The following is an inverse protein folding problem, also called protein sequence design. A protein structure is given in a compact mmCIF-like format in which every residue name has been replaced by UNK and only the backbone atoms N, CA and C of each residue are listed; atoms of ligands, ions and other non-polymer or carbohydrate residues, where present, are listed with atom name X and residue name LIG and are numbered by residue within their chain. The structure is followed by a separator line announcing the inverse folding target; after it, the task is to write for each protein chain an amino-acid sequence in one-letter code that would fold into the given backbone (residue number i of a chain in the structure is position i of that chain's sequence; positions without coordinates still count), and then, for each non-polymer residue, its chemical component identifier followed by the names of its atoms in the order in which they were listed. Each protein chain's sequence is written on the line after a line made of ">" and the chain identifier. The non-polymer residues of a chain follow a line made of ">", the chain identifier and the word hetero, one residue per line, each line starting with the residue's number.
data_IF_102897711612
#
_entry.id   IF_102897711612
#
_cell.length_a   1.000
_cell.length_b   1.000
_cell.length_c   1.000
_cell.angle_alpha   90.00
_cell.angle_beta   90.00
_cell.angle_gamma   90.00
#
_symmetry.space_group_name_H-M   'P 1'
#
loop_
_entity.id
_entity.type
_entity.pdbx_description
1 polymer ?
#
# COMPACT_ATOMS: atom_id res chain seq x y z
N UNK A 1 -1.08 -38.32 -18.10
CA UNK A 1 -0.87 -37.29 -17.55
C UNK A 1 -1.02 -36.15 -16.65
N UNK A 2 -0.41 -36.37 -15.56
CA UNK A 2 -0.95 -35.54 -14.22
C UNK A 2 -0.93 -34.07 -14.80
N UNK A 3 -2.10 -33.03 -15.01
CA UNK A 3 -2.22 -31.86 -14.76
C UNK A 3 -1.10 -31.31 -13.81
N UNK A 4 -0.11 -31.19 -14.44
CA UNK A 4 0.90 -29.70 -13.49
C UNK A 4 0.25 -28.78 -13.11
N UNK A 5 -0.57 -28.60 -11.62
CA UNK A 5 -1.22 -27.35 -11.24
C UNK A 5 0.11 -26.42 -11.40
N UNK A 6 0.37 -25.52 -12.12
CA UNK A 6 0.78 -24.30 -12.10
C UNK A 6 0.79 -23.65 -11.04
N UNK A 7 1.61 -23.53 -10.19
CA UNK A 7 1.98 -22.79 -8.08
C UNK A 7 1.97 -21.17 -9.13
N UNK A 8 0.98 -21.03 -9.11
CA UNK A 8 0.56 -18.95 -9.30
C UNK A 8 1.38 -18.22 -7.72
N UNK A 9 2.17 -17.99 -8.06
CA UNK A 9 2.84 -17.37 -6.96
C UNK A 9 2.09 -15.62 -7.02
N UNK A 10 1.34 -15.50 -5.53
CA UNK A 10 0.66 -14.24 -5.50
C UNK A 10 1.44 -13.55 -4.69
N UNK A 11 1.97 -12.27 -5.28
CA UNK A 11 2.18 -11.12 -4.98
C UNK A 11 2.02 -10.36 -3.79
N UNK A 12 2.24 -10.72 -2.50
CA UNK A 12 1.28 -10.10 -1.14
C UNK A 12 1.83 -8.26 -0.83
N UNK A 13 0.43 -7.38 -0.71
CA UNK A 13 0.98 -6.20 -0.35
C UNK A 13 2.19 -5.99 0.50
N UNK A 14 2.51 -6.54 1.49
CA UNK A 14 3.64 -6.27 1.95
C UNK A 14 4.78 -6.52 0.88
N UNK A 15 5.00 -6.82 -0.14
CA UNK A 15 6.08 -7.15 -1.58
C UNK A 15 5.90 -5.76 -2.00
N UNK A 16 4.85 -5.19 -2.15
CA UNK A 16 4.93 -4.02 -2.69
C UNK A 16 4.80 -2.59 -2.08
N UNK A 17 6.59 -2.00 -2.57
CA UNK A 17 7.10 -0.71 -1.56
C UNK A 17 7.87 0.02 -3.07
N UNK A 18 8.03 1.22 -2.57
CA UNK A 18 8.29 2.19 -3.22
C UNK A 18 9.44 3.04 -3.08
N UNK A 19 10.79 3.39 -3.64
CA UNK A 19 11.53 3.68 -2.92
C UNK A 19 12.85 2.88 -2.75
N UNK A 20 13.93 3.13 -1.61
CA UNK A 20 15.00 2.20 -1.60
C UNK A 20 14.75 0.53 -1.05
N UNK A 21 14.75 -0.41 -1.64
CA UNK A 21 14.18 -1.73 -0.83
C UNK A 21 15.13 -1.81 0.14
N UNK A 22 16.69 -1.26 -0.12
CA UNK A 22 17.64 -2.14 0.74
C UNK A 22 17.38 -0.94 2.36
N UNK A 23 16.64 0.40 2.27
CA UNK A 23 16.38 1.01 3.43
C UNK A 23 16.67 0.53 4.90
N UNK A 24 16.86 0.45 5.47
CA UNK A 24 16.48 0.19 7.04
C UNK A 24 15.67 1.09 7.69
N UNK A 25 14.96 2.12 7.10
CA UNK A 25 13.50 2.77 7.67
C UNK A 25 12.49 3.04 5.98
N UNK A 26 11.32 2.06 6.87
CA UNK A 26 9.95 1.50 6.02
C UNK A 26 9.18 2.55 6.71
N UNK A 27 8.27 3.92 5.65
CA UNK A 27 6.97 4.20 6.18
C UNK A 27 5.87 3.62 5.38
N UNK A 28 5.41 3.05 6.18
CA UNK A 28 3.95 2.40 6.21
C UNK A 28 2.44 3.13 6.33
N UNK A 29 1.48 2.97 5.74
CA UNK A 29 0.97 3.38 5.37
C UNK A 29 -0.84 2.38 5.72
N UNK A 30 -2.12 2.72 6.71
CA UNK A 30 -2.63 2.20 6.38
C UNK A 30 -3.56 3.33 5.85
N UNK A 31 -4.15 2.83 4.72
CA UNK A 31 -4.56 3.77 3.86
C UNK A 31 -6.34 3.08 3.03
N UNK A 32 -6.95 3.70 2.55
CA UNK A 32 -8.03 3.56 1.34
C UNK A 32 -8.69 4.30 0.72
N UNK A 33 -8.92 4.05 -0.73
CA UNK A 33 -9.36 5.06 -1.72
C UNK A 33 -10.48 5.67 -1.85
N UNK A 34 -11.47 5.84 -1.08
CA UNK A 34 -12.50 6.59 -1.03
C UNK A 34 -12.28 7.78 -0.23
N UNK A 35 -11.83 7.54 0.91
CA UNK A 35 -11.53 8.57 1.85
C UNK A 35 -10.65 9.78 1.34
N UNK A 36 -11.36 11.11 1.44
CA UNK A 36 -10.43 11.87 1.38
C UNK A 36 -9.00 12.57 2.18
N UNK A 37 -9.20 11.51 3.53
CA UNK A 37 -7.89 12.07 4.41
C UNK A 37 -6.99 11.40 3.84
N UNK A 38 -7.57 10.01 3.25
CA UNK A 38 -6.15 9.34 2.37
C UNK A 38 -5.76 9.86 1.29
N UNK A 39 -6.31 10.58 0.62
CA UNK A 39 -5.96 11.35 -0.87
C UNK A 39 -5.28 11.96 -0.59
N UNK A 40 -5.82 13.22 0.49
CA UNK A 40 -4.35 14.31 1.04
C UNK A 40 -3.48 13.95 1.44
N UNK A 41 -3.23 12.70 2.52
CA UNK A 41 -2.08 11.88 2.67
C UNK A 41 -1.16 11.14 1.93
N UNK A 42 -1.85 10.97 0.69
CA UNK A 42 -1.33 10.42 -0.05
C UNK A 42 -0.03 11.91 -1.40
N UNK A 43 -0.71 12.80 -0.93
CA UNK A 43 -0.09 13.81 -1.65
C UNK A 43 0.73 14.24 -1.34
N UNK A 44 0.79 13.73 0.33
CA UNK A 44 1.68 14.69 1.26
C UNK A 44 3.20 13.31 1.38
N UNK A 45 2.92 12.03 1.23
CA UNK A 45 3.85 10.75 0.79
C UNK A 45 4.01 11.26 -0.45
N UNK A 46 3.75 11.72 -1.67
CA UNK A 46 4.75 12.00 -2.56
C UNK A 46 5.48 12.74 -2.64
N UNK A 47 5.82 13.88 -1.35
CA UNK A 47 6.44 14.74 -0.88
C UNK A 47 7.42 13.92 -0.26
N UNK A 48 7.17 13.71 0.49
CA UNK A 48 8.17 12.52 1.51
C UNK A 48 8.84 11.96 0.39
N UNK A 49 8.22 10.92 -0.62
CA UNK A 49 9.22 10.17 -1.51
C UNK A 49 10.02 11.23 -2.53
N UNK A 50 9.81 12.09 -2.84
CA UNK A 50 10.67 13.40 -3.48
C UNK A 50 12.20 13.71 -2.75
N UNK A 51 11.88 13.61 -1.07
CA UNK A 51 12.92 13.90 -0.39
C UNK A 51 13.47 13.06 0.25
N UNK A 52 13.15 12.30 0.46
CA UNK A 52 13.78 10.94 1.32
C UNK A 52 13.37 9.52 0.25
N UNK A 53 12.79 9.44 -1.05
CA UNK A 53 12.77 7.76 -1.53
C UNK A 53 13.69 7.19 -1.93
N UNK A 54 14.97 7.67 -1.64
CA UNK A 54 17.03 7.22 -1.68
C UNK A 54 17.10 6.47 -0.17
N UNK A 55 16.57 6.91 1.00
CA UNK A 55 16.75 6.54 1.93
C UNK A 55 16.16 5.66 3.02
N UNK A 56 14.15 5.85 2.25
CA UNK A 56 13.41 5.17 2.81
C UNK A 56 12.90 4.25 1.96
N UNK A 57 11.88 2.99 2.23
CA UNK A 57 11.11 2.57 1.64
C UNK A 57 9.15 2.52 2.12
N UNK A 58 8.54 2.54 1.13
CA UNK A 58 7.32 3.12 1.31
C UNK A 58 6.66 1.92 1.16
N UNK A 59 5.55 1.84 1.97
CA UNK A 59 4.42 0.56 1.90
C UNK A 59 3.24 1.22 2.16
N UNK A 60 1.92 1.03 1.14
CA UNK A 60 0.81 1.32 1.74
C UNK A 60 -0.49 -0.68 1.39
N UNK A 61 -0.64 -0.24 2.94
CA UNK A 61 -1.77 -1.34 3.37
C UNK A 61 -3.01 -1.03 3.49
N UNK A 62 -3.96 -2.05 3.14
CA UNK A 62 -5.14 -1.86 2.70
C UNK A 62 -5.71 -1.91 3.84
N UNK A 63 -6.81 -0.58 4.40
CA UNK A 63 -7.91 -0.34 5.45
C UNK A 63 -9.26 0.11 5.37
N UNK A 64 -10.10 -0.85 4.13
CA UNK A 64 -11.26 -0.06 3.80
C UNK A 64 -12.36 -0.07 4.76
N UNK A 65 -13.01 1.08 5.05
CA UNK A 65 -14.22 1.61 5.62
C UNK A 65 -15.30 0.89 4.82
N UNK A 66 -15.74 -0.14 4.95
CA UNK A 66 -16.39 -0.56 4.02
C UNK A 66 -18.40 -0.41 4.93
N UNK A 67 -18.28 0.03 5.75
CA UNK A 67 -19.67 -0.11 6.30
C UNK A 67 -19.99 2.15 5.64
N UNK A 68 -18.92 2.54 5.24
CA UNK A 68 -19.51 3.74 5.10
C UNK A 68 -18.99 3.95 3.73
N UNK A 69 -17.57 3.10 3.30
CA UNK A 69 -17.21 3.65 1.98
C UNK A 69 -17.20 2.24 0.91
N UNK A 70 -18.32 2.23 0.34
CA UNK A 70 -18.93 0.72 -0.34
C UNK A 70 -18.21 0.22 -1.35
N UNK A 71 -17.23 1.06 -1.92
CA UNK A 71 -16.48 1.08 -2.80
C UNK A 71 -14.91 0.64 -2.86
N UNK A 72 -14.42 1.12 -1.57
CA UNK A 72 -13.05 0.99 -0.71
C UNK A 72 -12.47 -0.20 -1.05
N UNK A 73 -13.33 -1.36 -0.57
CA UNK A 73 -12.92 -2.95 -0.96
C UNK A 73 -12.47 -3.14 -2.06
N UNK A 74 -13.58 -2.72 -3.22
CA UNK A 74 -13.03 -3.38 -4.82
C UNK A 74 -11.84 -2.56 -5.23
N UNK A 75 -11.90 -1.52 -4.58
CA UNK A 75 -10.78 -0.78 -4.98
C UNK A 75 -9.57 -0.83 -4.59
N UNK A 76 -9.28 -1.82 -3.36
CA UNK A 76 -8.25 -2.13 -2.57
C UNK A 76 -8.18 -3.18 -3.61
N UNK A 77 -8.63 -4.23 -3.42
CA UNK A 77 -8.81 -5.38 -4.52
C UNK A 77 -7.93 -5.22 -5.87
N UNK A 78 -8.47 -3.92 -6.46
CA UNK A 78 -8.02 -4.11 -7.72
C UNK A 78 -6.79 -3.63 -7.63
N UNK A 79 -6.05 -2.68 -6.71
CA UNK A 79 -4.69 -2.74 -6.65
C UNK A 79 -4.25 -3.65 -6.50
N UNK A 80 -4.39 -4.20 -5.64
CA UNK A 80 -3.48 -5.72 -5.37
C UNK A 80 -3.47 -6.90 -6.74
N UNK A 81 -4.35 -6.32 -7.72
CA UNK A 81 -5.02 -7.23 -8.91
C UNK A 81 -3.42 -6.66 -9.83
N UNK A 82 -3.43 -5.60 -9.58
CA UNK A 82 -2.58 -4.53 -10.62
C UNK A 82 -1.13 -4.92 -10.12
N UNK A 83 -0.74 -5.02 -8.86
CA UNK A 83 0.25 -5.55 -8.05
C UNK A 83 1.18 -6.78 -8.74
N UNK A 84 -0.31 -7.63 -9.06
CA UNK A 84 0.41 -9.22 -9.82
C UNK A 84 1.04 -9.25 -10.78
N UNK A 85 1.14 -8.09 -11.44
CA UNK A 85 1.83 -7.49 -13.22
C UNK A 85 2.66 -6.29 -12.81
N UNK A 86 3.64 -5.63 -11.50
CA UNK A 86 3.64 -4.99 -10.93
C UNK A 86 3.36 -3.54 -11.29
N UNK A 87 1.96 -3.19 -11.12
CA UNK A 87 1.16 -2.19 -11.93
C UNK A 87 1.05 -1.84 -10.25
N UNK A 88 1.46 -1.66 -9.33
CA UNK A 88 0.13 -1.31 -7.95
C UNK A 88 0.30 -0.18 -7.93
N UNK A 89 1.64 0.52 -7.87
CA UNK A 89 1.45 1.82 -7.98
C UNK A 89 1.03 3.06 -9.61
N UNK A 90 0.74 2.62 -9.96
CA UNK A 90 0.45 3.39 -10.83
C UNK A 90 -0.95 3.33 -10.77
N UNK A 91 -1.59 2.02 -10.26
CA UNK A 91 -2.89 1.91 -10.12
C UNK A 91 -3.33 2.58 -8.82
N UNK A 92 -3.01 2.41 -8.21
CA UNK A 92 -2.76 3.39 -6.76
C UNK A 92 -3.23 4.70 -7.02
N UNK A 93 -2.36 5.20 -7.92
CA UNK A 93 -2.33 7.00 -7.70
C UNK A 93 -3.86 7.01 -9.05
N UNK A 94 -4.00 6.39 -9.76
CA UNK A 94 -5.34 6.04 -10.64
C UNK A 94 -6.63 6.30 -9.97
N UNK A 95 -6.32 5.88 -8.97
CA UNK A 95 -7.93 4.94 -7.93
C UNK A 95 -7.95 6.34 -7.07
N UNK A 96 -6.52 7.08 -6.16
CA UNK A 96 -6.71 8.38 -5.25
C UNK A 96 -7.23 9.44 -6.27
N UNK A 97 -6.77 9.68 -7.60
CA UNK A 97 -6.89 10.21 -9.04
C UNK A 97 -8.66 10.73 -8.53
N UNK A 98 -8.93 9.17 -8.78
CA UNK A 98 -10.89 9.17 -9.32
C UNK A 98 -11.62 8.81 -8.35
N UNK A 99 -11.29 8.74 -7.06
CA UNK A 99 -11.81 8.17 -5.47
C UNK A 99 -13.18 8.42 -5.12
N UNK A 100 -13.78 9.33 -6.16
CA UNK A 100 -15.33 9.65 -6.31
C UNK A 100 -16.27 8.67 -7.05
N UNK A 101 -15.06 7.92 -8.10
CA UNK A 101 -15.79 6.88 -8.90
C UNK A 101 -15.24 5.36 -8.91
N UNK A 102 -14.95 4.73 -8.04
CA UNK A 102 -14.22 3.36 -7.87
C UNK A 102 -15.52 2.45 -8.49
N UNK A 103 -16.61 2.20 -9.08
CA UNK A 103 -17.04 1.76 -9.42
C UNK A 103 -16.49 0.33 -10.43
N UNK A 104 -16.75 -0.71 -10.22
CA UNK A 104 -16.49 -1.93 -11.15
C UNK A 104 -15.75 -1.56 -12.52
N UNK A 105 -16.58 -0.86 -13.36
CA UNK A 105 -16.98 -0.53 -14.57
C UNK A 105 -15.29 0.30 -14.88
N UNK A 106 -15.57 1.90 -13.61
CA UNK A 106 -14.11 2.61 -13.87
C UNK A 106 -13.22 2.14 -13.32
N UNK A 107 -13.08 1.25 -12.60
CA UNK A 107 -12.43 -0.03 -12.29
C UNK A 107 -11.20 -0.83 -13.08
N UNK A 108 -12.10 -1.08 -14.67
CA UNK A 108 -11.61 -1.75 -15.46
C UNK A 108 -11.13 -0.81 -16.50
N UNK A 109 -11.71 0.30 -16.60
CA UNK A 109 -10.64 1.06 -17.38
C UNK A 109 -9.51 1.82 -16.69
N UNK A 110 -9.58 2.12 -15.25
CA UNK A 110 -8.28 2.35 -14.76
C UNK A 110 -6.86 1.43 -14.76
N UNK A 111 -7.71 -0.04 -14.94
CA UNK A 111 -6.60 -1.18 -15.06
C UNK A 111 -6.21 -0.66 -16.36
N UNK A 112 -6.38 -0.51 -17.73
CA UNK A 112 -6.54 0.06 -18.58
C UNK A 112 -5.05 0.60 -18.55
N UNK A 113 -5.95 2.27 -18.18
CA UNK A 113 -4.71 3.02 -18.01
C UNK A 113 -3.41 3.15 -17.25
N UNK A 114 -3.38 2.33 -16.04
CA UNK A 114 -2.42 1.43 -15.48
C UNK A 114 -1.65 0.89 -16.26
N UNK A 115 -2.22 0.28 -17.28
CA UNK A 115 -1.11 -0.61 -18.13
C UNK A 115 -1.12 -2.15 -18.21
N UNK A 116 -2.81 -2.56 -17.42
CA UNK A 116 -2.66 -4.10 -17.05
C UNK A 116 -3.14 -4.65 -18.20
N UNK A 117 -2.49 -5.50 -19.06
CA UNK A 117 -3.27 -5.88 -19.98
C UNK A 117 -3.95 -7.59 -19.71
N UNK A 118 -4.02 -8.15 -18.25
CA UNK A 118 -4.27 -8.99 -18.05
C UNK A 118 -6.59 -9.36 -18.43
N UNK A 119 -6.42 -10.27 -19.22
CA UNK A 119 -7.71 -10.60 -19.76
C UNK A 119 -8.66 -10.90 -18.75
N UNK A 120 -7.99 -11.63 -17.70
CA UNK A 120 -9.03 -12.35 -16.72
C UNK A 120 -9.32 -10.81 -15.32
N UNK A 121 -8.60 -9.42 -15.45
CA UNK A 121 -8.98 -8.60 -14.52
C UNK A 121 -10.07 -8.07 -13.71
N UNK A 122 -10.79 -8.18 -14.96
CA UNK A 122 -12.19 -7.47 -14.15
C UNK A 122 -13.07 -9.09 -13.40
N UNK A 123 -12.51 -10.43 -14.38
CA UNK A 123 -13.05 -11.60 -13.74
C UNK A 123 -12.81 -11.69 -12.03
N UNK A 124 -11.44 -11.74 -12.16
CA UNK A 124 -10.72 -11.85 -10.89
C UNK A 124 -11.59 -11.19 -9.94
N UNK A 125 -11.95 -9.36 -10.11
CA UNK A 125 -11.91 -8.25 -9.43
C UNK A 125 -13.41 -9.31 -8.79
N UNK A 126 -14.60 -9.22 -10.30
CA UNK A 126 -15.74 -9.91 -10.07
C UNK A 126 -15.40 -11.04 -8.65
N UNK A 127 -14.89 -12.25 -8.84
CA UNK A 127 -14.94 -13.06 -7.94
C UNK A 127 -13.90 -12.86 -6.66
N UNK A 128 -13.63 -11.83 -6.14
CA UNK A 128 -12.61 -11.39 -5.36
C UNK A 128 -11.54 -12.06 -5.17
N UNK A 129 -10.99 -13.00 -5.79
CA UNK A 129 -9.54 -13.63 -6.43
C UNK A 129 -8.83 -12.87 -5.44
N UNK A 130 -8.56 -11.80 -5.12
CA UNK A 130 -7.94 -11.01 -4.00
C UNK A 130 -8.11 -10.68 -2.73
N UNK A 131 -9.15 -10.41 -2.41
CA UNK A 131 -10.33 -10.14 -1.21
C UNK A 131 -9.63 -10.49 0.28
N UNK A 132 -8.97 -12.00 0.08
CA UNK A 132 -8.38 -12.30 1.19
C UNK A 132 -6.67 -11.67 1.59
N UNK A 133 -6.13 -11.35 0.77
CA UNK A 133 -5.17 -10.48 1.11
C UNK A 133 -5.14 -9.08 1.66
N UNK A 134 -6.40 -7.95 1.25
CA UNK A 134 -6.58 -7.23 2.06
C UNK A 134 -7.64 -7.18 3.15
N UNK A 135 -7.93 -8.87 3.72
CA UNK A 135 -8.21 -9.00 4.53
C UNK A 135 -7.21 -9.28 5.72
N UNK A 136 -6.52 -9.73 5.55
CA UNK A 136 -4.84 -9.91 6.07
C UNK A 136 -4.45 -8.56 6.54
N UNK A 137 -4.51 -7.56 5.17
CA UNK A 137 -4.17 -6.43 5.73
C UNK A 137 -4.98 -5.81 6.66
N UNK A 138 -6.18 -5.76 6.27
CA UNK A 138 -7.14 -5.11 7.87
C UNK A 138 -7.17 -5.46 9.10
N UNK A 139 -6.38 -7.11 9.15
CA UNK A 139 -6.62 -7.95 10.34
C UNK A 139 -5.12 -7.72 11.12
N UNK A 140 -3.97 -7.66 10.38
CA UNK A 140 -2.53 -6.70 10.43
C UNK A 140 -2.53 -5.42 10.88
N UNK A 141 -3.64 -4.44 10.38
CA UNK A 141 -3.97 -2.84 10.99
C UNK A 141 -4.66 -3.29 12.19
N UNK A 142 -5.62 -3.81 12.32
CA UNK A 142 -6.28 -3.97 13.43
C UNK A 142 -5.51 -4.22 14.95
N UNK A 143 -4.49 -5.67 15.00
CA UNK A 143 -3.77 -5.88 15.54
C UNK A 143 -2.46 -4.61 16.27
N UNK A 144 -2.12 -3.99 15.02
CA UNK A 144 -1.35 -3.02 15.45
C UNK A 144 -2.17 -1.69 15.93
N UNK A 145 -3.32 -1.43 15.75
CA UNK A 145 -4.15 -0.56 16.52
C UNK A 145 -4.64 0.35 15.72
N UNK A 146 -4.83 -0.20 14.24
CA UNK A 146 -5.27 1.13 13.13
C UNK A 146 -7.45 0.60 13.58
N UNK A 147 -7.57 2.02 13.49
CA UNK A 147 -8.89 1.95 13.56
C UNK A 147 -9.61 3.09 12.82
N UNK A 148 -8.78 4.20 12.21
CA UNK A 148 -9.47 5.01 11.19
C UNK A 148 -8.43 5.57 10.23
N UNK A 149 -8.02 5.13 9.01
CA UNK A 149 -7.41 5.38 7.91
C UNK A 149 -7.44 7.21 7.54
N UNK A 150 -6.07 7.50 7.22
CA UNK A 150 -5.00 7.35 7.18
C UNK A 150 -4.42 6.85 8.49
N UNK A 151 -3.35 5.94 8.94
CA UNK A 151 -2.49 5.62 9.96
C UNK A 151 -1.31 5.34 9.35
N UNK A 152 0.24 6.50 9.73
CA UNK A 152 1.15 5.83 9.39
C UNK A 152 2.08 5.52 10.74
N UNK A 153 2.78 4.45 10.31
CA UNK A 153 4.04 3.62 11.40
C UNK A 153 5.35 4.20 10.09
N UNK A 154 6.29 4.21 11.26
CA UNK A 154 7.22 4.37 10.94
C UNK A 154 7.86 3.31 11.32
N UNK A 155 8.77 2.42 10.55
CA UNK A 155 8.96 1.05 10.91
C UNK A 155 7.86 0.43 11.72
N UNK A 156 8.22 0.12 13.08
CA UNK A 156 7.19 -0.31 14.22
C UNK A 156 6.16 0.58 15.21
N UNK A 157 6.57 1.84 14.86
CA UNK A 157 6.18 3.31 16.16
C UNK A 157 5.32 3.74 15.01
N UNK A 158 3.93 3.79 15.99
CA UNK A 158 2.81 4.43 15.19
C UNK A 158 3.31 6.10 15.34
N UNK A 159 2.99 6.72 14.28
CA UNK A 159 2.79 8.22 14.07
C UNK A 159 1.90 8.57 14.38
N UNK A 160 1.71 9.40 15.77
CA UNK A 160 0.50 9.64 16.67
C UNK A 160 -0.17 11.20 15.94
N UNK A 161 0.50 11.59 16.02
CA UNK A 161 0.61 13.09 14.77
C UNK A 161 0.06 13.18 13.77
N UNK A 162 -0.84 14.35 13.46
CA UNK A 162 -1.54 14.30 11.87
C UNK A 162 -0.25 14.19 10.69
N UNK A 163 -0.57 13.42 9.63
CA UNK A 163 0.39 12.96 8.84
C UNK A 163 0.62 14.02 7.81
N UNK A 164 1.43 15.38 8.34
CA UNK A 164 1.53 16.42 7.56
C UNK A 164 3.27 16.27 6.79
N UNK A 165 3.65 16.70 6.13
CA UNK A 165 5.36 16.80 5.73
C UNK A 165 5.96 16.90 6.50
N UNK A 166 6.02 18.19 7.27
CA UNK A 166 6.68 18.27 8.54
C UNK A 166 6.74 17.01 9.52
N UNK A 167 5.72 17.10 10.07
CA UNK A 167 5.68 15.19 11.44
C UNK A 167 5.90 14.25 10.42
N UNK A 168 5.82 13.80 9.34
CA UNK A 168 6.22 12.48 8.97
C UNK A 168 7.97 12.34 8.96
N UNK A 169 8.53 13.67 8.06
CA UNK A 169 9.62 13.81 7.87
C UNK A 169 10.65 13.98 9.47
N UNK A 170 9.81 14.27 10.68
CA UNK A 170 10.46 14.42 12.27
C UNK A 170 10.61 13.07 12.54
N UNK A 171 9.47 11.94 12.22
CA UNK A 171 9.67 10.55 12.10
C UNK A 171 10.78 9.73 11.53
N UNK A 172 10.67 10.19 10.34
CA UNK A 172 11.71 9.29 9.34
C UNK A 172 13.09 10.24 9.89
N UNK A 173 13.54 11.10 10.13
CA UNK A 173 14.46 11.77 10.44
C UNK A 173 15.13 11.09 11.47
N UNK A 174 14.19 11.31 12.87
CA UNK A 174 14.69 10.40 14.27
C UNK A 174 14.57 8.65 13.84
N UNK A 175 14.15 8.39 12.90
CA UNK A 175 14.09 6.86 12.58
C UNK A 175 15.82 6.65 11.84
N UNK A 176 15.90 7.64 11.06
CA UNK A 176 17.08 7.10 10.14
C UNK A 176 18.69 7.75 11.10
N UNK A 177 18.19 8.42 12.37
CA UNK A 177 19.14 8.53 13.53
C UNK A 177 19.27 7.56 13.97
N UNK A 178 18.60 6.68 14.83
CA UNK A 178 18.24 5.63 15.42
C UNK A 178 19.11 4.53 14.73
N UNK A 179 19.26 4.39 13.37
CA UNK A 179 19.58 3.20 12.31
C UNK A 179 21.15 3.19 12.23
N UNK A 180 21.50 4.73 12.27
CA UNK A 180 22.68 4.89 11.70
C UNK A 180 23.45 4.52 13.41
N UNK A 181 23.18 4.94 14.46
CA UNK A 181 23.92 4.20 15.70
C UNK A 181 23.65 2.98 16.15
N UNK A 182 23.19 1.92 15.46
CA UNK A 182 22.88 0.14 15.69
C UNK A 182 24.16 -0.15 15.03
N UNK A 183 25.26 -0.27 15.52
CA UNK A 183 26.54 -1.05 14.98
C UNK A 183 26.27 -2.17 13.99
N UNK A 184 26.72 -2.20 13.07
CA UNK A 184 26.37 -3.71 12.49
C UNK A 184 26.78 -4.79 13.30
N UNK A 185 25.80 -5.53 13.35
CA UNK A 185 25.96 -7.17 13.96
C UNK A 185 26.85 -7.68 13.59
N UNK A 186 27.94 -7.70 14.26
CA UNK A 186 29.12 -8.76 14.06
C UNK A 186 28.62 -10.40 12.99
N UNK A 187 28.76 -11.22 12.21
CA UNK A 187 28.40 -12.23 11.76
C UNK A 187 29.62 -12.46 12.54
N UNK A 188 29.20 -13.77 13.73
CA UNK A 188 30.16 -14.93 14.15
C UNK A 188 29.61 -15.83 12.95
N UNK A 189 31.72 -16.13 12.81
CA UNK A 189 31.77 -17.09 12.00
C UNK A 189 31.52 -18.49 12.91
#
# INVERSE_FOLDING_TARGET
>A
MPLQKEVVIIIKPTEMWVGNEKASVTLMEWGEYESEECAKANEVVKQILEKYGDKIRFQFRHFPLTKIHQRSLKASESAVAAGQTGKFWEMHNILFQNRRNLGTTSLKLYSREAGISDKNFLDNLVNGTYGWQVQDDIKEGLEKGVKEPPVFFVNDEMVTLKPTFENLSKAIDSALKKSKKKPAAKKRA
#
